data_IF_187384021412
#
_entry.id   IF_187384021412
#
_cell.length_a   1.000
_cell.length_b   1.000
_cell.length_c   1.000
_cell.angle_alpha   90.00
_cell.angle_beta   90.00
_cell.angle_gamma   90.00
#
_symmetry.space_group_name_H-M   'P 1'
#
loop_
_entity.id
_entity.type
_entity.pdbx_description
1 polymer ?
#
# COMPACT_ATOMS: atom_id res chain seq x y z
N UNK A 1 -57.50 -39.48 -22.14
CA UNK A 1 -58.75 -38.77 -22.24
C UNK A 1 -58.57 -37.58 -22.74
N UNK A 2 -59.15 -36.97 -23.80
CA UNK A 2 -58.97 -35.49 -24.91
C UNK A 2 -57.70 -34.87 -25.24
N UNK A 3 -57.11 -34.72 -25.93
CA UNK A 3 -56.87 -34.24 -27.36
C UNK A 3 -57.11 -32.83 -27.68
N UNK A 4 -56.50 -31.80 -28.09
CA UNK A 4 -55.76 -31.84 -29.32
C UNK A 4 -55.47 -30.42 -29.31
N UNK A 5 -54.90 -29.58 -30.39
CA UNK A 5 -54.64 -30.23 -31.61
C UNK A 5 -53.18 -28.92 -32.15
N UNK A 6 -52.01 -29.56 -32.89
CA UNK A 6 -51.24 -28.70 -33.60
C UNK A 6 -52.11 -27.83 -34.70
N UNK A 7 -51.76 -26.74 -35.17
CA UNK A 7 -51.98 -25.85 -36.32
C UNK A 7 -50.43 -25.40 -37.04
N UNK A 8 -50.10 -25.31 -37.95
CA UNK A 8 -48.64 -24.89 -38.47
C UNK A 8 -49.32 -23.95 -39.84
N UNK A 9 -48.52 -22.97 -40.24
CA UNK A 9 -47.93 -22.05 -41.03
C UNK A 9 -48.91 -20.94 -41.32
N UNK A 10 -48.67 -19.68 -42.32
CA UNK A 10 -47.22 -19.78 -43.50
C UNK A 10 -46.47 -18.13 -42.99
N UNK A 11 -45.77 -18.61 -43.89
CA UNK A 11 -44.75 -17.50 -44.87
C UNK A 11 -44.82 -16.77 -45.89
N UNK A 12 -45.01 -15.15 -46.20
CA UNK A 12 -44.13 -14.58 -47.18
C UNK A 12 -45.42 -14.22 -48.51
N UNK A 13 -45.41 -12.97 -49.37
CA UNK A 13 -44.58 -12.09 -49.39
C UNK A 13 -45.53 -10.62 -49.77
N UNK A 14 -44.38 -9.62 -49.90
CA UNK A 14 -44.68 -8.65 -51.30
C UNK A 14 -45.03 -7.75 -50.80
N UNK A 15 -44.74 -6.12 -51.06
CA UNK A 15 -45.02 -5.13 -51.97
C UNK A 15 -45.54 -3.95 -51.44
N UNK A 16 -44.53 -2.91 -51.40
CA UNK A 16 -44.37 -1.63 -51.87
C UNK A 16 -45.89 -1.08 -51.70
N UNK A 17 -45.95 0.33 -50.84
CA UNK A 17 -46.97 1.14 -51.03
C UNK A 17 -45.85 3.13 -50.74
N UNK A 18 -45.55 3.49 -51.71
CA UNK A 18 -45.08 4.72 -52.19
C UNK A 18 -46.10 5.81 -51.40
N UNK A 19 -45.99 6.53 -50.55
CA UNK A 19 -46.88 7.88 -50.35
C UNK A 19 -45.76 9.21 -49.78
N UNK A 20 -45.08 9.75 -50.73
CA UNK A 20 -45.18 11.09 -50.52
C UNK A 20 -46.01 12.13 -49.75
N UNK A 21 -45.65 12.35 -48.43
CA UNK A 21 -46.22 13.66 -48.03
C UNK A 21 -44.88 14.53 -47.71
N UNK A 22 -44.67 15.73 -48.59
CA UNK A 22 -43.72 17.02 -47.64
C UNK A 22 -44.84 17.54 -46.91
N UNK A 23 -44.88 17.14 -45.99
CA UNK A 23 -44.86 18.48 -44.52
C UNK A 23 -43.18 18.94 -44.35
N UNK A 24 -42.91 20.15 -44.32
CA UNK A 24 -42.05 20.62 -43.89
C UNK A 24 -41.96 20.91 -42.22
N UNK A 25 -41.38 19.89 -41.28
CA UNK A 25 -41.30 20.18 -39.58
C UNK A 25 -39.91 20.78 -39.71
N UNK A 26 -38.95 21.32 -39.48
CA UNK A 26 -37.87 21.45 -39.42
C UNK A 26 -37.52 21.31 -37.92
N UNK A 27 -37.06 19.70 -37.78
CA UNK A 27 -36.41 18.86 -37.01
C UNK A 27 -36.11 20.04 -36.20
N UNK A 28 -35.69 20.51 -35.11
CA UNK A 28 -34.93 20.93 -33.88
C UNK A 28 -33.52 20.05 -34.21
N UNK A 29 -32.37 20.81 -34.48
CA UNK A 29 -30.52 20.07 -34.44
C UNK A 29 -30.65 19.25 -33.12
N UNK A 30 -30.69 17.94 -33.42
CA UNK A 30 -30.35 17.20 -31.72
C UNK A 30 -28.86 17.27 -31.60
N UNK A 31 -28.68 18.42 -30.80
CA UNK A 31 -27.21 19.04 -30.21
C UNK A 31 -26.82 16.96 -30.46
N UNK A 32 -25.73 16.55 -30.79
CA UNK A 32 -25.33 15.59 -30.79
C UNK A 32 -24.12 15.63 -29.71
N UNK A 33 -24.14 15.40 -28.36
CA UNK A 33 -23.45 15.57 -27.18
C UNK A 33 -21.97 14.48 -28.03
N UNK A 34 -21.09 15.65 -28.45
CA UNK A 34 -19.34 15.39 -28.88
C UNK A 34 -19.10 14.77 -27.76
N UNK A 35 -18.91 13.57 -27.88
CA UNK A 35 -18.17 12.56 -27.12
C UNK A 35 -17.26 13.26 -27.06
N UNK A 36 -16.48 13.17 -25.79
CA UNK A 36 -14.96 14.41 -26.03
C UNK A 36 -14.11 13.28 -26.38
N UNK A 37 -13.09 14.18 -26.96
CA UNK A 37 -12.00 13.53 -27.71
C UNK A 37 -11.41 12.21 -26.75
N UNK A 38 -11.33 11.33 -28.02
CA UNK A 38 -9.94 10.23 -27.56
C UNK A 38 -9.26 10.60 -26.28
N UNK A 39 -9.22 9.69 -25.00
CA UNK A 39 -8.18 9.96 -23.81
C UNK A 39 -6.83 10.38 -24.55
N UNK A 40 -6.51 11.95 -24.29
CA UNK A 40 -4.94 12.15 -23.98
C UNK A 40 -4.30 10.62 -23.45
N UNK A 41 -3.12 10.23 -24.11
CA UNK A 41 -2.49 9.21 -24.07
C UNK A 41 -2.27 9.81 -22.67
N UNK A 42 -1.92 9.35 -21.22
CA UNK A 42 -1.66 9.80 -20.23
C UNK A 42 0.10 9.30 -20.23
N UNK A 43 1.01 9.80 -19.81
CA UNK A 43 2.82 10.11 -20.38
C UNK A 43 3.11 10.08 -19.62
N UNK A 44 3.75 8.96 -18.85
CA UNK A 44 5.07 9.22 -17.82
C UNK A 44 6.21 9.96 -17.78
N UNK A 45 6.12 11.09 -16.91
CA UNK A 45 7.51 11.70 -17.17
C UNK A 45 8.62 10.50 -17.14
N UNK A 46 8.69 9.94 -15.83
CA UNK A 46 9.33 9.26 -15.18
C UNK A 46 8.81 7.58 -14.79
N UNK A 47 9.09 6.56 -14.60
CA UNK A 47 8.70 5.49 -14.13
C UNK A 47 9.40 4.79 -12.96
N UNK A 48 8.73 5.47 -11.47
CA UNK A 48 8.93 4.82 -10.57
C UNK A 48 8.81 3.38 -10.16
N UNK A 49 9.95 2.89 -9.08
CA UNK A 49 9.44 1.07 -9.47
C UNK A 49 9.49 0.72 -7.91
N UNK A 50 8.32 -0.03 -7.28
CA UNK A 50 8.42 -0.26 -6.22
C UNK A 50 7.96 -2.21 -6.02
N UNK A 51 8.93 -3.22 -5.53
CA UNK A 51 9.06 -4.66 -5.49
C UNK A 51 8.35 -4.39 -3.93
N UNK A 52 6.79 -4.99 -4.25
CA UNK A 52 6.35 -5.44 -3.16
C UNK A 52 5.74 -7.14 -3.03
N UNK A 53 5.80 -7.02 -1.85
CA UNK A 53 5.17 -8.13 -1.60
C UNK A 53 4.06 -8.34 -0.12
N UNK A 54 2.96 -8.86 -0.49
CA UNK A 54 2.20 -9.38 0.92
C UNK A 54 2.85 -10.80 2.02
N UNK A 55 2.81 -10.62 3.22
CA UNK A 55 2.82 -11.95 3.84
C UNK A 55 2.08 -11.92 5.14
N UNK A 56 2.13 -12.87 6.08
CA UNK A 56 1.61 -13.29 6.84
C UNK A 56 3.33 -12.77 7.88
N UNK A 57 2.41 -11.68 8.66
CA UNK A 57 3.63 -11.50 9.90
C UNK A 57 2.77 -11.06 11.11
N UNK A 58 2.93 -12.05 12.11
CA UNK A 58 2.76 -11.68 13.83
C UNK A 58 3.22 -10.35 14.32
N UNK A 59 2.53 -9.35 15.05
CA UNK A 59 2.80 -7.85 15.35
C UNK A 59 2.33 -7.82 17.06
N UNK A 60 3.44 -7.22 17.71
CA UNK A 60 2.46 -7.00 18.67
C UNK A 60 2.42 -5.46 18.52
N UNK A 61 0.94 -4.96 19.18
CA UNK A 61 0.76 -3.65 19.41
C UNK A 61 0.69 -3.23 20.25
N UNK A 62 1.28 -3.46 21.22
CA UNK A 62 1.83 -2.82 22.68
C UNK A 62 2.57 -3.83 23.30
N UNK A 63 3.43 -2.90 24.27
CA UNK A 63 4.62 -3.62 25.50
C UNK A 63 3.42 -4.56 26.19
N UNK A 64 2.28 -4.36 26.72
CA UNK A 64 1.85 -5.13 27.82
C UNK A 64 1.19 -6.29 27.10
N UNK A 65 1.60 -7.15 25.40
CA UNK A 65 1.23 -8.76 25.59
C UNK A 65 -0.19 -8.16 24.27
N UNK A 66 -0.63 -7.07 24.23
CA UNK A 66 -1.89 -7.12 22.98
C UNK A 66 -0.98 -7.40 21.76
N UNK A 67 -1.26 -8.26 20.64
CA UNK A 67 -0.92 -8.57 19.66
C UNK A 67 -2.42 -9.34 18.70
N UNK A 68 -1.24 -9.20 17.00
CA UNK A 68 -2.40 -9.42 16.24
C UNK A 68 -1.51 -10.56 15.10
N UNK A 69 -2.03 -12.31 15.77
CA UNK A 69 -1.68 -13.73 15.41
C UNK A 69 -1.68 -13.91 14.26
N UNK A 70 -2.87 -13.17 13.60
CA UNK A 70 -3.11 -13.47 12.25
C UNK A 70 -2.70 -12.39 11.68
N UNK A 71 -1.86 -11.62 11.82
CA UNK A 71 -1.46 -10.17 10.95
C UNK A 71 -0.98 -10.83 9.24
N UNK A 72 -1.52 -9.76 8.93
CA UNK A 72 -1.00 -9.74 7.14
C UNK A 72 -0.54 -8.56 7.19
N UNK A 73 0.49 -7.86 6.30
CA UNK A 73 1.29 -7.03 5.96
C UNK A 73 1.85 -6.85 4.36
N UNK A 74 2.05 -5.57 3.62
CA UNK A 74 2.84 -5.29 2.82
C UNK A 74 3.84 -4.77 3.41
N UNK A 75 5.17 -5.42 2.44
CA UNK A 75 6.57 -4.81 3.11
C UNK A 75 7.30 -4.71 1.17
N UNK A 76 8.70 -3.93 1.14
CA UNK A 76 9.37 -3.69 0.05
C UNK A 76 10.33 -5.74 0.39
N UNK A 77 9.96 -6.12 -1.05
CA UNK A 77 10.55 -7.25 -1.60
C UNK A 77 11.92 -7.84 -0.38
N UNK A 78 13.15 -6.68 -0.70
CA UNK A 78 14.26 -6.53 -0.05
C UNK A 78 14.18 -6.97 1.78
N UNK A 79 13.11 -6.95 2.24
CA UNK A 79 12.91 -6.38 4.13
C UNK A 79 12.68 -7.72 4.41
N UNK A 80 12.01 -8.83 3.78
CA UNK A 80 11.49 -10.27 3.49
C UNK A 80 12.67 -11.37 3.88
N UNK A 81 12.60 -11.86 4.24
CA UNK A 81 13.19 -13.02 4.12
C UNK A 81 12.87 -14.66 4.85
N UNK A 82 12.96 -15.62 4.08
CA UNK A 82 13.00 -16.54 4.98
C UNK A 82 12.17 -16.97 6.12
N UNK A 83 11.45 -17.73 6.42
CA UNK A 83 11.79 -17.83 8.24
C UNK A 83 12.40 -18.81 8.88
N UNK A 84 12.95 -19.62 8.12
CA UNK A 84 14.47 -20.27 8.53
C UNK A 84 15.70 -19.31 8.68
N UNK A 85 15.40 -18.29 8.10
CA UNK A 85 16.56 -17.08 8.06
C UNK A 85 17.43 -17.00 9.68
N UNK A 86 18.43 -17.28 10.01
CA UNK A 86 18.96 -16.65 10.75
C UNK A 86 20.26 -15.76 10.60
N UNK A 87 19.83 -14.22 11.30
CA UNK A 87 20.44 -13.33 11.21
C UNK A 87 22.14 -13.40 11.82
N UNK A 88 22.07 -14.20 12.71
CA UNK A 88 23.66 -14.52 13.60
C UNK A 88 24.64 -15.51 12.90
N UNK A 89 24.25 -15.95 11.67
CA UNK A 89 24.97 -16.84 10.65
C UNK A 89 25.37 -15.86 9.65
N UNK A 90 26.76 -15.28 9.74
CA UNK A 90 27.53 -14.64 9.01
C UNK A 90 27.55 -15.19 8.01
N UNK A 91 27.76 -16.58 7.33
CA UNK A 91 27.37 -17.20 6.21
C UNK A 91 26.34 -17.04 5.10
N UNK A 92 25.20 -16.18 6.13
CA UNK A 92 23.89 -16.09 5.34
C UNK A 92 24.35 -14.81 4.30
N UNK A 93 25.08 -13.80 4.73
CA UNK A 93 25.04 -12.79 3.51
C UNK A 93 26.48 -13.42 2.55
N UNK A 94 27.29 -14.09 3.15
CA UNK A 94 28.04 -14.91 1.76
C UNK A 94 27.78 -15.43 0.80
N UNK A 95 26.47 -16.28 0.89
CA UNK A 95 25.80 -16.63 0.02
C UNK A 95 24.48 -16.05 -1.12
N UNK A 96 24.79 -14.50 -0.25
CA UNK A 96 23.64 -13.68 -1.59
C UNK A 96 22.50 -13.71 -0.99
N UNK A 97 21.70 -12.66 -1.91
CA UNK A 97 20.16 -12.45 -0.94
C UNK A 97 19.51 -13.98 -0.89
N UNK A 98 18.60 -14.06 0.09
CA UNK A 98 17.94 -15.21 -0.59
C UNK A 98 17.01 -14.81 -2.12
N UNK A 99 16.96 -15.17 -2.92
CA UNK A 99 15.97 -14.68 -4.25
C UNK A 99 15.02 -16.07 -4.08
N UNK A 100 15.42 -17.02 -3.35
CA UNK A 100 13.75 -18.03 -3.47
C UNK A 100 13.11 -17.65 -1.91
N UNK A 101 11.76 -17.02 -1.85
CA UNK A 101 11.36 -17.30 -0.79
C UNK A 101 10.09 -17.69 -1.44
N UNK A 102 9.53 -18.29 -0.29
CA UNK A 102 8.71 -19.59 -0.45
C UNK A 102 7.54 -19.04 0.53
N UNK A 103 5.95 -18.65 -0.55
CA UNK A 103 4.78 -18.43 -0.03
C UNK A 103 4.47 -19.18 1.53
N UNK A 104 4.27 -18.56 2.34
CA UNK A 104 3.14 -19.22 3.91
C UNK A 104 4.97 -19.29 4.64
N UNK A 105 6.42 -18.94 4.22
CA UNK A 105 7.82 -19.52 4.61
C UNK A 105 8.33 -18.37 4.90
N UNK A 106 7.81 -17.33 5.08
CA UNK A 106 8.41 -16.19 5.14
C UNK A 106 7.99 -14.94 6.26
N UNK A 107 9.55 -14.31 6.74
CA UNK A 107 9.16 -12.82 7.82
C UNK A 107 9.71 -12.13 7.10
N UNK A 108 9.57 -11.09 8.12
CA UNK A 108 10.12 -9.57 7.92
C UNK A 108 11.82 -9.89 8.51
N UNK A 109 12.40 -9.30 8.21
CA UNK A 109 13.54 -8.81 8.50
C UNK A 109 13.86 -9.02 9.85
N UNK A 110 14.55 -9.59 10.99
CA UNK A 110 14.44 -9.05 12.19
C UNK A 110 14.68 -7.43 12.95
N UNK A 111 15.76 -6.62 12.09
CA UNK A 111 15.93 -5.18 12.19
C UNK A 111 14.98 -4.38 11.58
N UNK A 112 14.13 -4.58 10.94
CA UNK A 112 12.71 -3.79 10.35
C UNK A 112 11.14 -4.22 11.30
N UNK A 113 10.77 -3.22 12.16
CA UNK A 113 9.79 -3.29 12.99
C UNK A 113 8.57 -3.49 11.66
N UNK A 114 7.51 -4.27 11.90
CA UNK A 114 5.94 -4.26 11.84
C UNK A 114 5.15 -3.21 11.18
N UNK A 115 5.13 -2.25 10.42
CA UNK A 115 4.40 -1.11 10.06
C UNK A 115 4.09 -0.85 8.52
N UNK A 116 2.48 -0.62 8.08
CA UNK A 116 2.48 -0.17 7.32
C UNK A 116 3.11 0.29 6.27
N UNK A 117 3.02 -0.29 4.97
CA UNK A 117 3.59 0.50 4.22
C UNK A 117 3.71 1.89 3.65
N UNK A 118 4.34 2.88 3.01
CA UNK A 118 4.52 3.67 1.89
C UNK A 118 5.38 3.96 1.44
N UNK A 119 4.92 3.97 0.15
CA UNK A 119 5.42 4.78 -0.97
C UNK A 119 5.25 5.58 -1.32
N UNK A 120 6.26 6.52 -2.34
CA UNK A 120 6.06 7.58 -2.76
C UNK A 120 6.31 7.47 -4.21
N UNK A 121 5.99 8.77 -5.28
CA UNK A 121 5.61 9.25 -6.50
C UNK A 121 6.17 10.43 -6.19
N UNK A 122 6.80 11.44 -7.74
CA UNK A 122 6.58 12.13 -8.03
C UNK A 122 5.12 12.44 -8.71
N UNK A 123 4.55 13.53 -8.85
CA UNK A 123 3.57 14.56 -9.12
C UNK A 123 3.99 14.12 -10.84
N UNK A 124 3.22 13.75 -11.67
CA UNK A 124 3.33 13.39 -13.40
C UNK A 124 4.08 12.10 -13.94
N UNK A 125 4.86 11.31 -12.41
CA UNK A 125 5.39 10.24 -12.86
C UNK A 125 4.76 9.18 -12.79
N UNK A 126 4.77 7.96 -13.46
CA UNK A 126 4.48 6.74 -13.08
C UNK A 126 4.91 6.14 -11.88
N UNK A 127 4.19 5.04 -10.84
CA UNK A 127 4.11 4.20 -9.89
C UNK A 127 4.25 2.52 -9.99
N UNK A 128 4.90 1.94 -10.37
CA UNK A 128 4.73 0.51 -11.33
C UNK A 128 5.60 -0.16 -9.56
N UNK A 129 4.43 -0.72 -9.66
CA UNK A 129 4.53 -1.99 -8.57
C UNK A 129 4.51 -3.34 -8.98
N UNK A 130 5.73 -3.96 -8.99
CA UNK A 130 6.05 -5.65 -8.81
C UNK A 130 5.13 -5.92 -7.88
N UNK A 131 4.49 -6.87 -7.70
CA UNK A 131 3.92 -7.10 -6.57
C UNK A 131 3.73 -8.50 -6.60
N UNK A 132 3.84 -9.35 -5.53
CA UNK A 132 4.22 -10.78 -5.29
C UNK A 132 3.55 -11.17 -3.78
N UNK A 133 2.73 -12.44 -4.33
CA UNK A 133 1.71 -12.89 -3.15
C UNK A 133 2.94 -13.59 -2.12
N UNK A 134 3.16 -13.62 -1.18
CA UNK A 134 3.98 -14.74 0.04
C UNK A 134 2.81 -15.33 0.76
N UNK A 135 2.02 -14.71 1.25
CA UNK A 135 0.46 -15.33 1.90
C UNK A 135 0.59 -17.05 2.05
N UNK A 136 0.53 -17.30 3.59
CA UNK A 136 -0.01 -18.66 3.32
C UNK A 136 -1.20 -18.86 2.26
N UNK A 137 -1.50 -20.01 1.78
CA UNK A 137 -2.21 -20.52 1.05
C UNK A 137 -3.74 -20.64 2.30
N UNK A 138 -3.15 -21.38 3.32
CA UNK A 138 -4.21 -21.67 4.31
C UNK A 138 -4.66 -19.93 5.31
N UNK A 139 -5.59 -20.07 5.71
CA UNK A 139 -5.91 -18.96 6.60
C UNK A 139 -5.60 -19.56 7.92
N UNK A 140 -5.13 -18.87 8.95
CA UNK A 140 -4.90 -19.18 10.31
C UNK A 140 -6.13 -19.21 11.25
N UNK A 141 -7.01 -18.65 11.24
CA UNK A 141 -7.68 -18.61 11.67
C UNK A 141 -9.08 -17.86 11.22
N UNK A 142 -10.18 -17.68 11.51
CA UNK A 142 -11.74 -16.70 10.96
C UNK A 142 -11.56 -15.69 10.78
N UNK A 143 -10.55 -14.94 11.41
CA UNK A 143 -10.13 -13.27 11.04
C UNK A 143 -9.67 -12.97 10.08
N UNK A 144 -8.97 -14.22 9.16
CA UNK A 144 -7.97 -13.97 8.25
C UNK A 144 -9.41 -14.31 6.72
N UNK A 145 -9.39 -13.44 5.94
CA UNK A 145 -10.20 -14.01 4.36
C UNK A 145 -9.84 -15.22 4.43
N UNK A 146 -11.09 -15.99 3.84
CA UNK A 146 -11.18 -17.91 4.01
C UNK A 146 -10.13 -17.82 1.90
N UNK A 147 -10.62 -16.59 1.46
CA UNK A 147 -9.72 -16.20 0.08
C UNK A 147 -8.30 -15.88 0.62
N UNK A 148 -6.75 -16.36 -0.34
CA UNK A 148 -5.56 -15.86 0.16
C UNK A 148 -5.29 -15.31 -1.36
N UNK A 149 -6.13 -15.16 -2.16
CA UNK A 149 -5.80 -13.87 -3.21
C UNK A 149 -5.51 -12.56 -2.89
N UNK A 150 -4.57 -11.79 -3.14
CA UNK A 150 -4.05 -10.19 -2.82
C UNK A 150 -3.82 -9.57 -3.75
N UNK A 151 -4.14 -8.24 -4.20
CA UNK A 151 -3.27 -7.43 -4.79
C UNK A 151 -3.00 -6.19 -4.10
N UNK A 152 -2.47 -4.91 -4.69
CA UNK A 152 -2.22 -3.84 -4.30
C UNK A 152 -2.99 -2.75 -5.07
N UNK A 153 -3.99 -2.47 -4.81
CA UNK A 153 -5.35 -1.74 -4.90
C UNK A 153 -4.76 -0.11 -4.82
N UNK A 154 -4.55 0.64 -5.18
CA UNK A 154 -4.48 2.40 -4.81
C UNK A 154 -5.49 3.30 -5.28
N UNK A 155 -6.92 3.79 -4.08
CA UNK A 155 -7.76 4.76 -4.59
C UNK A 155 -7.41 5.68 -5.41
N UNK A 156 -7.83 5.79 -6.11
CA UNK A 156 -7.91 7.52 -6.73
C UNK A 156 -6.66 8.26 -7.54
N UNK A 157 -5.68 7.07 -7.84
CA UNK A 157 -4.61 6.88 -8.81
C UNK A 157 -5.00 6.57 -10.21
N UNK A 158 -4.59 6.96 -11.23
CA UNK A 158 -4.85 6.95 -12.60
C UNK A 158 -4.16 5.38 -13.12
N UNK A 159 -5.26 4.15 -13.94
CA UNK A 159 -4.41 3.24 -14.05
C UNK A 159 -3.85 3.47 -15.35
N UNK A 160 -3.07 2.64 -15.84
CA UNK A 160 -1.91 3.22 -17.06
C UNK A 160 -2.67 2.69 -18.31
N UNK A 161 -1.88 1.27 -17.71
CA UNK A 161 -2.44 -0.17 -19.43
C UNK A 161 -3.29 -0.37 -19.64
N UNK A 162 -4.10 -0.84 -18.37
CA UNK A 162 -5.45 -1.41 -18.17
C UNK A 162 -6.45 -1.67 -17.21
N UNK A 163 -7.32 -2.09 -17.64
CA UNK A 163 -8.47 -2.00 -15.96
C UNK A 163 -7.83 -2.90 -15.05
N UNK A 164 -7.07 -3.63 -15.65
CA UNK A 164 -6.51 -5.10 -14.48
C UNK A 164 -5.29 -4.49 -13.49
N UNK A 165 -4.73 -3.25 -13.82
CA UNK A 165 -3.84 -2.78 -12.93
C UNK A 165 -4.82 -2.52 -11.74
N UNK A 166 -6.33 -2.04 -11.74
CA UNK A 166 -6.70 -1.83 -10.68
C UNK A 166 -6.77 -3.28 -9.32
N UNK A 167 -6.40 -4.05 -9.69
CA UNK A 167 -6.28 -5.74 -8.52
C UNK A 167 -7.33 -5.76 -8.12
N UNK A 168 -8.20 -5.61 -8.51
CA UNK A 168 -10.07 -5.66 -7.90
C UNK A 168 -10.89 -6.35 -9.21
N UNK A 169 -11.76 -7.37 -8.44
CA UNK A 169 -12.70 -8.13 -9.23
C UNK A 169 -14.06 -7.30 -9.61
N UNK A 170 -14.18 -6.07 -10.01
CA UNK A 170 -15.30 -5.23 -10.08
C UNK A 170 -15.71 -4.96 -11.41
N UNK A 171 -17.00 -4.47 -12.13
CA UNK A 171 -17.58 -4.49 -13.29
C UNK A 171 -17.23 -5.78 -14.52
N UNK A 172 -16.13 -4.67 -15.55
CA UNK A 172 -15.51 -5.61 -16.70
C UNK A 172 -14.36 -6.23 -15.98
N UNK A 173 -13.56 -6.05 -15.18
CA UNK A 173 -12.51 -6.64 -14.64
C UNK A 173 -13.13 -7.93 -14.05
N UNK A 174 -13.21 -8.36 -14.96
CA UNK A 174 -13.75 -9.75 -14.22
C UNK A 174 -12.65 -10.79 -14.59
N UNK A 175 -12.89 -12.31 -13.66
CA UNK A 175 -12.34 -13.45 -14.20
C UNK A 175 -10.56 -13.29 -13.80
N UNK A 176 -9.81 -14.41 -14.04
CA UNK A 176 -8.72 -14.93 -14.24
C UNK A 176 -7.13 -14.01 -13.70
N UNK A 177 -7.91 -12.55 -14.45
CA UNK A 177 -6.98 -11.90 -15.15
C UNK A 177 -7.53 -10.22 -14.98
N UNK A 178 -8.28 -10.21 -13.82
CA UNK A 178 -8.40 -8.91 -12.68
C UNK A 178 -7.41 -8.53 -11.78
N UNK A 179 -6.16 -8.97 -12.24
CA UNK A 179 -5.22 -8.32 -11.51
C UNK A 179 -4.60 -8.93 -9.47
N UNK A 180 -5.79 -9.35 -9.18
CA UNK A 180 -5.50 -10.41 -7.80
C UNK A 180 -4.99 -11.47 -8.39
N UNK A 181 -4.15 -11.35 -7.22
CA UNK A 181 -2.98 -12.86 -7.73
C UNK A 181 -2.91 -14.23 -6.81
N UNK A 182 -2.84 -15.08 -6.59
CA UNK A 182 -2.97 -16.25 -5.76
C UNK A 182 -1.85 -16.34 -5.01
N UNK A 183 -1.49 -17.01 -3.88
CA UNK A 183 0.03 -17.16 -3.04
C UNK A 183 0.87 -17.97 -4.03
N UNK A 184 2.24 -17.18 -3.92
CA UNK A 184 3.11 -17.46 -4.90
C UNK A 184 3.23 -17.12 -6.13
N UNK A 185 2.45 -16.66 -6.45
CA UNK A 185 2.14 -15.72 -7.68
C UNK A 185 2.47 -14.28 -7.89
N UNK A 186 2.30 -13.22 -8.88
CA UNK A 186 3.31 -12.30 -9.06
C UNK A 186 2.17 -11.35 -10.30
N UNK A 187 2.68 -10.34 -10.26
CA UNK A 187 1.67 -9.11 -11.44
C UNK A 187 2.43 -7.72 -11.11
N UNK A 188 2.56 -7.27 -11.87
CA UNK A 188 2.76 -5.63 -11.89
C UNK A 188 2.02 -4.86 -12.33
N UNK A 189 1.20 -3.86 -11.33
CA UNK A 189 0.86 -3.02 -12.00
C UNK A 189 1.39 -1.17 -12.14
N UNK A 190 0.67 -0.41 -12.98
CA UNK A 190 0.95 0.65 -13.43
C UNK A 190 0.01 1.88 -13.31
N UNK A 191 0.58 2.87 -12.23
CA UNK A 191 -0.39 3.92 -11.84
C UNK A 191 0.21 5.23 -12.58
N UNK A 192 -0.62 6.50 -12.67
CA UNK A 192 0.06 7.62 -12.79
C UNK A 192 -0.39 8.51 -12.04
N UNK A 193 0.41 9.40 -11.25
CA UNK A 193 0.56 10.21 -10.34
C UNK A 193 -0.06 11.55 -10.35
N UNK A 194 -1.02 11.90 -11.15
CA UNK A 194 -1.22 12.96 -11.30
C UNK A 194 -1.67 14.33 -10.44
N UNK A 195 -2.03 14.32 -9.16
CA UNK A 195 -2.14 14.97 -8.19
C UNK A 195 -1.63 14.92 -6.70
N UNK A 196 -0.87 15.92 -6.44
CA UNK A 196 -0.01 15.48 -4.80
C UNK A 196 -1.11 15.37 -3.80
N UNK A 197 -1.08 14.45 -3.29
CA UNK A 197 -1.53 14.42 -2.23
C UNK A 197 -1.26 12.60 -1.82
N UNK A 198 -2.13 12.05 -0.47
CA UNK A 198 -1.81 11.09 0.23
C UNK A 198 -3.11 9.95 -0.54
N UNK A 199 -2.93 8.42 -1.09
CA UNK A 199 -3.65 8.05 -1.30
C UNK A 199 -3.70 6.72 -0.53
N UNK A 200 -5.04 6.23 -0.72
CA UNK A 200 -4.76 4.83 0.34
C UNK A 200 -4.59 3.43 -0.82
N UNK A 201 -3.70 2.50 0.14
CA UNK A 201 -3.68 1.33 -0.95
C UNK A 201 -4.11 0.30 0.00
N UNK A 202 -5.21 -0.79 -0.64
CA UNK A 202 -5.67 -1.73 0.39
C UNK A 202 -5.13 -3.43 -0.90
N UNK A 203 -5.92 -4.25 -0.40
CA UNK A 203 -5.48 -5.63 -0.77
C UNK A 203 -7.48 -5.48 -1.55
N UNK A 204 -7.75 -5.72 -2.47
CA UNK A 204 -8.83 -5.99 -3.55
C UNK A 204 -9.46 -7.72 -3.44
N UNK A 205 -8.13 -8.73 -2.90
CA UNK A 205 -8.39 -9.56 -2.57
C UNK A 205 -10.02 -10.32 -1.76
N UNK A 206 -9.94 -9.46 -0.80
CA UNK A 206 -11.20 -9.77 0.00
C UNK A 206 -11.28 -8.26 0.81
N UNK A 207 -11.82 -7.23 0.00
CA UNK A 207 -12.21 -5.67 0.72
C UNK A 207 -13.25 -5.77 1.50
N UNK A 208 -13.87 -6.99 1.82
CA UNK A 208 -15.15 -7.08 2.68
C UNK A 208 -15.00 -7.02 4.17
N UNK A 209 -15.37 -6.41 4.96
CA UNK A 209 -15.07 -6.43 6.73
C UNK A 209 -14.94 -5.42 6.99
N UNK A 210 -15.12 -5.13 8.31
CA UNK A 210 -15.96 -4.41 9.41
C UNK A 210 -16.07 -5.01 10.89
N UNK A 211 -15.93 -4.12 11.52
CA UNK A 211 -15.99 -3.85 13.14
C UNK A 211 -14.47 -5.27 13.89
N UNK A 212 -13.44 -4.95 12.64
CA UNK A 212 -12.19 -6.20 12.74
C UNK A 212 -12.70 -7.52 12.34
N UNK A 213 -13.86 -7.68 11.64
CA UNK A 213 -14.68 -8.75 10.77
C UNK A 213 -13.93 -9.01 9.66
N UNK A 214 -13.26 -10.22 9.46
CA UNK A 214 -12.62 -10.57 8.49
C UNK A 214 -12.23 -9.53 7.62
N UNK A 215 -11.61 -9.97 6.46
CA UNK A 215 -11.50 -8.88 5.27
C UNK A 215 -9.64 -8.77 4.81
N UNK A 216 -9.46 -8.36 3.88
CA UNK A 216 -7.99 -8.12 3.86
C UNK A 216 -7.35 -7.02 4.67
N UNK A 217 -8.17 -6.13 4.86
CA UNK A 217 -8.21 -4.50 5.47
C UNK A 217 -7.72 -4.92 6.87
N UNK A 218 -8.72 -5.61 7.55
CA UNK A 218 -8.69 -5.60 8.94
C UNK A 218 -7.39 -6.25 9.40
N UNK A 219 -7.14 -7.28 8.94
CA UNK A 219 -5.96 -8.10 8.92
C UNK A 219 -4.55 -7.31 8.66
N UNK A 220 -4.50 -6.03 8.25
CA UNK A 220 -3.25 -5.69 7.81
C UNK A 220 -3.09 -5.23 6.34
N UNK A 221 -3.67 -5.84 5.40
CA UNK A 221 -3.34 -5.12 4.09
C UNK A 221 -3.68 -3.96 3.59
N UNK A 222 -3.30 -3.21 3.88
CA UNK A 222 -3.44 -1.58 3.70
C UNK A 222 -2.28 -1.20 3.73
N UNK A 223 -1.89 0.28 3.12
CA UNK A 223 -0.51 1.24 2.81
C UNK A 223 -1.16 2.45 2.54
N UNK A 224 -0.30 3.39 2.50
CA UNK A 224 -0.18 4.80 1.78
C UNK A 224 0.73 4.55 0.57
N UNK A 225 0.40 5.56 -0.50
CA UNK A 225 0.91 6.28 -1.56
C UNK A 225 0.95 7.89 -1.59
N UNK A 226 2.08 8.40 -1.05
CA UNK A 226 1.74 9.99 -1.52
C UNK A 226 2.56 10.14 -2.42
N UNK A 227 1.93 11.03 -3.28
CA UNK A 227 2.56 12.09 -4.36
C UNK A 227 2.91 13.11 -3.86
N UNK A 228 4.30 12.97 -3.94
CA UNK A 228 4.97 14.26 -3.70
C UNK A 228 5.01 15.08 -4.55
N UNK A 229 5.41 16.54 -4.62
CA UNK A 229 5.51 17.34 -5.48
C UNK A 229 6.61 17.10 -6.92
N UNK A 230 6.35 17.79 -8.22
CA UNK A 230 7.33 17.03 -9.45
C UNK A 230 8.75 17.62 -8.66
N UNK A 231 9.61 16.40 -9.63
CA UNK A 231 11.16 16.30 -9.16
C UNK A 231 11.68 16.22 -7.50
N UNK A 232 10.10 16.19 -6.42
CA UNK A 232 10.94 15.80 -5.19
C UNK A 232 11.96 15.07 -5.14
N UNK A 233 12.30 15.29 -4.34
CA UNK A 233 13.47 14.22 -3.39
C UNK A 233 13.05 13.60 -2.08
N UNK A 234 13.18 12.39 -1.54
CA UNK A 234 12.85 12.13 -0.43
C UNK A 234 13.84 11.15 0.38
N UNK A 235 13.97 11.71 1.62
CA UNK A 235 15.33 10.83 2.69
C UNK A 235 14.18 10.89 3.72
N UNK A 236 15.20 9.60 4.57
CA UNK A 236 14.71 9.11 5.71
C UNK A 236 14.52 10.29 7.12
N UNK A 237 13.28 10.24 7.85
CA UNK A 237 13.07 11.24 8.55
C UNK A 237 13.73 10.48 9.71
N UNK A 238 13.78 9.49 10.01
CA UNK A 238 14.14 8.84 11.48
C UNK A 238 15.17 7.67 10.83
N UNK A 239 16.22 7.58 11.76
CA UNK A 239 17.35 6.62 11.61
C UNK A 239 17.93 6.47 13.08
N UNK A 240 18.96 5.20 12.87
CA UNK A 240 19.45 4.97 14.46
C UNK A 240 20.55 5.78 14.11
N UNK A 241 20.98 6.13 15.56
CA UNK A 241 22.55 6.95 15.79
C UNK A 241 23.44 6.92 15.31
N UNK A 242 23.74 4.89 14.90
CA UNK A 242 25.23 4.47 14.30
C UNK A 242 24.73 4.98 12.70
N UNK A 243 23.59 4.62 11.93
CA UNK A 243 23.51 4.71 10.70
C UNK A 243 23.75 6.55 10.15
N UNK A 244 23.32 7.26 11.33
CA UNK A 244 22.90 8.77 10.87
C UNK A 244 24.60 9.18 11.09
N UNK A 245 25.64 8.00 12.25
CA UNK A 245 26.95 8.73 12.34
C UNK A 245 27.76 8.24 11.48
N UNK A 246 27.13 7.31 10.80
CA UNK A 246 28.28 6.53 9.07
C UNK A 246 27.95 7.25 7.99
N UNK A 247 26.92 8.10 7.96
CA UNK A 247 26.74 9.10 6.78
C UNK A 247 27.50 10.19 7.03
N UNK A 248 27.78 10.60 8.14
CA UNK A 248 28.52 12.28 8.38
C UNK A 248 29.59 12.16 8.27
N UNK A 249 29.68 13.57 7.35
CA UNK A 249 31.30 14.12 7.02
C UNK A 249 31.35 15.17 8.01
N UNK A 250 32.98 14.89 8.46
CA UNK A 250 33.25 16.17 9.44
C UNK A 250 33.75 17.00 8.46
N UNK A 251 33.89 18.47 9.13
CA UNK A 251 34.58 19.02 8.61
C UNK A 251 34.04 20.62 7.77
N UNK A 252 32.71 20.88 8.56
CA UNK A 252 31.95 22.43 7.90
C UNK A 252 32.66 23.65 8.45
N UNK A 253 33.00 24.27 8.08
CA UNK A 253 33.46 25.68 8.78
C UNK A 253 32.21 26.23 9.41
N UNK A 254 31.18 25.93 9.32
CA UNK A 254 30.41 26.36 10.76
C UNK A 254 29.87 25.62 11.83
N UNK A 255 31.04 24.63 11.97
CA UNK A 255 30.98 23.54 12.97
C UNK A 255 29.56 22.53 13.23
N UNK A 256 28.96 22.54 12.73
CA UNK A 256 27.65 21.70 12.43
C UNK A 256 27.87 20.24 11.40
N UNK A 257 27.66 19.13 11.78
CA UNK A 257 28.03 17.78 10.49
C UNK A 257 27.30 18.32 9.45
N UNK A 258 28.31 18.11 8.41
CA UNK A 258 27.30 17.60 7.26
C UNK A 258 26.59 16.15 6.88
N UNK A 259 26.08 15.80 5.77
CA UNK A 259 25.51 14.76 5.78
C UNK A 259 25.85 14.29 4.66
N UNK A 260 26.05 13.05 4.13
CA UNK A 260 26.32 12.80 2.55
C UNK A 260 24.95 11.94 3.02
N UNK A 261 23.95 12.22 1.67
CA UNK A 261 22.85 11.65 1.08
C UNK A 261 22.63 10.28 0.25
N UNK A 262 24.11 10.38 0.03
CA UNK A 262 24.48 9.65 -1.78
C UNK A 262 25.34 8.41 -1.07
N UNK A 263 25.79 8.19 0.50
CA UNK A 263 26.21 7.03 0.97
C UNK A 263 25.62 5.75 1.51
N UNK A 264 25.77 4.81 0.55
CA UNK A 264 25.67 3.10 0.62
C UNK A 264 25.72 2.34 1.16
N UNK A 265 24.64 1.50 1.63
CA UNK A 265 25.50 0.00 2.11
C UNK A 265 26.41 -0.60 1.54
N UNK A 266 27.29 -1.12 2.09
CA UNK A 266 28.28 -2.17 1.61
C UNK A 266 27.89 -3.24 2.06
N UNK A 267 28.46 -4.30 1.48
CA UNK A 267 28.24 -5.36 1.92
C UNK A 267 27.95 -6.01 3.09
N UNK A 268 29.27 -5.40 3.56
CA UNK A 268 30.18 -6.08 4.73
C UNK A 268 28.64 -5.49 5.96
N UNK A 269 28.17 -4.38 5.77
CA UNK A 269 27.29 -3.73 6.06
C UNK A 269 25.78 -4.36 6.66
N UNK A 270 25.25 -3.95 5.03
CA UNK A 270 24.06 -4.87 5.30
C UNK A 270 24.14 -5.77 3.49
N UNK A 271 24.44 -7.02 3.74
CA UNK A 271 24.26 -7.94 2.35
C UNK A 271 23.01 -7.62 1.21
N UNK A 272 21.59 -7.55 2.12
CA UNK A 272 20.20 -7.81 1.59
C UNK A 272 20.49 -6.30 0.90
N UNK A 273 20.75 -5.39 1.36
CA UNK A 273 20.39 -3.71 0.69
C UNK A 273 22.32 -3.37 0.05
N UNK A 274 22.54 -4.30 -0.06
CA UNK A 274 24.20 -3.47 -0.64
C UNK A 274 23.54 -2.67 -2.00
N UNK A 275 24.75 -1.11 -2.03
CA UNK A 275 24.26 -0.36 -2.84
C UNK A 275 23.17 0.64 -2.83
N UNK A 276 21.89 -0.46 -2.14
CA UNK A 276 21.05 1.02 -1.93
C UNK A 276 21.36 2.44 -0.73
N UNK A 277 21.24 3.33 -1.18
CA UNK A 277 21.06 4.51 -0.49
C UNK A 277 21.02 4.44 0.90
N UNK A 278 21.62 4.54 1.78
CA UNK A 278 21.13 4.71 3.25
C UNK A 278 20.53 5.52 4.10
N UNK A 279 20.22 6.54 3.07
CA UNK A 279 19.46 7.62 3.74
C UNK A 279 17.91 8.55 2.39
N UNK A 280 18.59 8.17 0.99
CA UNK A 280 17.65 8.35 0.24
C UNK A 280 16.65 7.63 0.06
N UNK A 281 15.58 7.42 -0.51
CA UNK A 281 14.32 6.81 -0.57
C UNK A 281 14.35 5.86 -1.47
N UNK A 282 14.56 6.58 -2.34
CA UNK A 282 14.65 6.25 -3.79
C UNK A 282 15.87 5.61 -4.31
N UNK A 283 16.58 5.02 -5.00
CA UNK A 283 17.42 4.37 -5.75
C UNK A 283 17.88 5.45 -7.08
N UNK A 284 18.98 6.32 -7.09
CA UNK A 284 19.23 7.21 -8.31
C UNK A 284 19.11 5.83 -9.81
N UNK A 285 19.88 4.91 -9.76
CA UNK A 285 19.90 4.60 -10.49
C UNK A 285 19.28 3.64 -11.35
N UNK A 286 18.30 3.15 -10.45
CA UNK A 286 17.40 2.51 -11.08
C UNK A 286 15.97 3.31 -11.03
N UNK A 287 15.77 3.60 -9.93
CA UNK A 287 14.43 4.23 -9.46
C UNK A 287 13.68 3.51 -8.95
N UNK A 288 14.28 2.57 -8.51
CA UNK A 288 13.50 1.53 -6.92
C UNK A 288 13.09 2.41 -6.12
N UNK A 289 12.39 2.09 -5.49
CA UNK A 289 11.63 2.53 -3.78
C UNK A 289 12.44 1.44 -2.84
N UNK A 290 13.54 1.90 -1.97
CA UNK A 290 14.14 1.58 -1.17
C UNK A 290 14.21 1.66 0.16
N UNK A 291 13.34 2.61 0.23
CA UNK A 291 12.47 2.56 1.81
C UNK A 291 11.49 3.13 1.72
N UNK A 292 10.79 2.32 2.98
CA UNK A 292 9.17 2.62 2.70
C UNK A 292 8.89 2.99 4.30
N UNK A 293 9.70 4.18 4.54
CA UNK A 293 9.24 4.73 6.24
C UNK A 293 7.74 5.85 6.35
N UNK A 294 7.33 5.71 7.26
CA UNK A 294 6.03 6.68 7.56
C UNK A 294 5.83 7.78 7.55
N UNK A 295 7.02 8.13 7.61
CA UNK A 295 7.92 9.40 7.86
C UNK A 295 9.16 9.76 6.53
N UNK A 296 9.16 11.07 5.84
CA UNK A 296 10.45 11.27 5.08
C UNK A 296 10.95 13.12 5.13
N UNK A 297 12.03 13.56 4.99
CA UNK A 297 11.76 14.43 4.55
C UNK A 297 12.02 14.81 3.13
N UNK A 298 11.22 15.85 2.76
CA UNK A 298 10.97 16.30 1.10
C UNK A 298 11.64 17.52 0.79
N UNK A 299 12.49 17.12 -0.18
CA UNK A 299 12.78 18.62 -1.04
C UNK A 299 13.02 18.58 -1.71
N UNK A 300 13.22 19.98 -2.46
CA UNK A 300 13.01 19.83 -4.10
C UNK A 300 14.40 19.49 -4.54
N UNK A 301 15.11 19.63 -6.00
CA UNK A 301 16.12 19.52 -6.36
C UNK A 301 17.21 19.83 -5.97
N UNK A 302 18.25 18.94 -5.52
CA UNK A 302 19.74 19.01 -5.00
C UNK A 302 19.36 20.31 -3.38
N UNK A 303 18.18 19.15 -2.67
CA UNK A 303 17.75 19.48 -1.24
C UNK A 303 17.04 21.08 -1.44
N UNK A 304 16.97 21.64 -2.35
CA UNK A 304 16.54 23.10 -2.29
C UNK A 304 15.36 23.28 -2.36
N UNK A 305 14.62 24.38 -2.51
CA UNK A 305 13.36 24.87 -2.47
C UNK A 305 12.82 23.79 -3.74
N UNK A 306 11.29 23.75 -3.87
CA UNK A 306 10.82 23.28 -5.05
C UNK A 306 11.16 23.85 -6.46
N UNK A 307 10.92 24.72 -6.23
CA UNK A 307 11.18 25.46 -7.63
C UNK A 307 9.80 25.95 -8.48
N UNK A 308 8.92 25.73 -8.07
CA UNK A 308 7.40 25.66 -8.48
C UNK A 308 6.67 26.74 -8.12
N UNK A 309 5.19 27.39 -8.52
CA UNK A 309 4.85 28.37 -8.02
C UNK A 309 3.59 27.25 -7.14
N UNK A 310 3.90 27.77 -6.05
CA UNK A 310 2.71 27.21 -5.04
C UNK A 310 1.53 28.59 -4.93
N UNK A 311 0.35 28.11 -4.69
CA UNK A 311 -0.39 29.39 -4.48
C UNK A 311 0.21 30.14 -3.04
N UNK A 312 -0.06 31.64 -3.12
CA UNK A 312 0.53 32.26 -2.24
C UNK A 312 0.93 31.91 -0.93
N UNK A 313 1.62 32.17 -0.19
CA UNK A 313 1.68 31.76 1.04
C UNK A 313 1.24 32.15 1.84
N UNK A 314 0.18 31.71 2.98
CA UNK A 314 -0.50 32.55 4.24
C UNK A 314 0.38 32.46 5.27
N UNK A 315 -0.33 33.18 6.58
CA UNK A 315 0.10 32.97 7.44
C UNK A 315 -0.32 31.84 8.36
N UNK A 316 -1.32 30.99 8.19
CA UNK A 316 -1.52 29.27 8.45
C UNK A 316 -0.43 28.64 7.54
N UNK A 317 0.55 28.64 5.82
CA UNK A 317 0.61 28.25 5.47
C UNK A 317 2.00 28.92 4.65
N UNK A 318 3.31 29.45 5.76
CA UNK A 318 4.10 30.12 5.09
C UNK A 318 5.06 29.05 4.28
N UNK A 319 6.13 29.62 3.71
CA UNK A 319 7.19 29.03 2.94
C UNK A 319 6.38 27.65 1.91
N UNK A 320 5.61 27.66 1.22
CA UNK A 320 5.15 26.21 0.58
C UNK A 320 6.40 25.87 -0.04
N UNK A 321 7.11 26.19 -0.77
CA UNK A 321 8.01 25.69 -1.61
C UNK A 321 9.66 25.36 -0.73
N UNK A 322 9.35 25.67 0.32
CA UNK A 322 10.60 24.96 1.11
C UNK A 322 10.62 23.98 1.55
N UNK A 323 11.87 23.13 1.58
CA UNK A 323 11.32 21.46 2.41
C UNK A 323 10.93 21.69 3.37
N UNK A 324 10.14 20.00 3.62
CA UNK A 324 9.44 20.09 4.58
C UNK A 324 9.53 18.77 5.01
N UNK A 325 8.95 17.87 6.54
CA UNK A 325 8.93 16.91 6.75
C UNK A 325 7.61 16.29 7.24
N UNK A 326 7.12 14.96 6.32
CA UNK A 326 6.39 14.87 5.98
C UNK A 326 6.18 13.38 6.77
N UNK A 327 4.55 13.46 7.65
CA UNK A 327 4.40 12.46 8.35
C UNK A 327 2.83 11.48 7.91
N UNK A 328 2.90 10.39 7.89
CA UNK A 328 2.01 9.60 7.04
C UNK A 328 1.69 8.99 8.65
N UNK A 329 0.39 9.22 8.58
CA UNK A 329 -0.64 8.42 9.97
C UNK A 329 -1.93 7.81 9.68
N UNK A 330 -1.82 6.79 9.75
CA UNK A 330 -3.23 5.51 9.35
C UNK A 330 -3.66 5.76 10.87
N UNK A 331 -4.85 5.87 10.89
CA UNK A 331 -5.54 5.41 11.64
C UNK A 331 -6.38 3.61 11.73
N UNK A 332 -6.35 2.91 12.57
CA UNK A 332 -7.09 1.21 12.19
C UNK A 332 -8.06 1.49 13.20
N UNK A 333 -9.38 1.50 13.00
CA UNK A 333 -10.65 1.00 13.41
C UNK A 333 -10.66 -0.17 13.71
N UNK A 334 -11.27 -0.91 14.58
CA UNK A 334 -11.58 -1.55 15.11
C UNK A 334 -11.18 -3.30 14.53
N UNK A 335 -9.48 -3.10 15.41
CA UNK A 335 -8.83 -4.43 14.96
C UNK A 335 -8.66 -5.48 15.70
N UNK A 336 -8.56 -6.53 15.07
CA UNK A 336 -8.78 -8.02 15.53
C UNK A 336 -7.99 -8.39 16.80
N UNK A 337 -7.32 -7.37 17.57
CA UNK A 337 -6.12 -7.53 18.90
C UNK A 337 -6.18 -8.77 19.53
N UNK A 338 -5.75 -9.25 19.69
CA UNK A 338 -5.65 -9.98 20.96
C UNK A 338 -5.27 -9.94 22.16
N UNK A 339 -6.40 -9.41 23.04
CA UNK A 339 -5.85 -8.99 24.20
C UNK A 339 -4.53 -9.28 25.24
N UNK A 340 -4.04 -8.66 25.90
CA UNK A 340 -2.82 -9.12 26.72
C UNK A 340 -3.47 -9.84 28.30
N UNK A 341 -4.27 -9.91 28.23
CA UNK A 341 -5.30 -10.83 29.75
C UNK A 341 -6.67 -11.33 29.03
N UNK A 342 -6.21 -12.31 29.95
CA UNK A 342 -7.47 -13.16 29.64
C UNK A 342 -8.73 -12.67 31.07
N UNK A 343 -8.97 -11.71 31.65
CA UNK A 343 -10.29 -10.73 32.37
C UNK A 343 -10.89 -9.82 30.73
N UNK A 344 -10.06 -9.84 30.09
CA UNK A 344 -11.07 -9.22 28.95
C UNK A 344 -12.75 -10.09 28.10
N UNK A 345 -11.93 -11.72 28.39
CA UNK A 345 -12.48 -12.73 27.56
C UNK A 345 -13.75 -13.28 28.92
N UNK A 346 -13.26 -13.02 30.14
CA UNK A 346 -14.04 -13.56 30.79
C UNK A 346 -15.39 -12.73 31.38
N UNK A 347 -16.73 -13.48 31.65
CA UNK A 347 -18.16 -13.52 31.52
C UNK A 347 -18.51 -12.54 32.01
N UNK A 348 -17.85 -11.95 33.53
CA UNK A 348 -18.08 -10.76 34.35
C UNK A 348 -17.31 -9.97 34.22
N UNK A 349 -16.44 -9.58 33.19
CA UNK A 349 -15.21 -8.38 33.06
C UNK A 349 -15.78 -7.87 31.65
N UNK A 350 -15.62 -8.89 31.03
CA UNK A 350 -15.95 -8.39 29.52
C UNK A 350 -16.56 -7.22 29.21
N UNK A 351 -17.68 -6.94 29.83
CA UNK A 351 -18.76 -6.26 29.00
C UNK A 351 -18.09 -4.84 29.98
N UNK A 352 -17.60 -4.90 30.87
CA UNK A 352 -16.92 -3.64 31.52
C UNK A 352 -15.66 -2.98 31.21
N UNK A 353 -14.95 -4.08 30.74
CA UNK A 353 -13.73 -4.05 29.87
C UNK A 353 -13.26 -3.88 28.77
N UNK A 354 -15.09 -3.72 27.87
CA UNK A 354 -15.32 -3.92 26.22
C UNK A 354 -14.37 -2.52 25.98
N UNK A 355 -15.38 -1.72 26.69
CA UNK A 355 -14.29 0.25 26.03
C UNK A 355 -13.14 0.54 26.57
N UNK A 356 -12.37 -0.46 27.36
CA UNK A 356 -11.03 0.01 27.33
C UNK A 356 -9.87 -1.02 26.71
N UNK A 357 -10.28 -1.62 25.89
CA UNK A 357 -9.51 -2.85 25.29
C UNK A 357 -8.86 -1.77 24.40
N UNK A 358 -8.07 -2.85 23.81
CA UNK A 358 -6.97 -2.18 22.37
C UNK A 358 -8.01 -2.37 21.38
N UNK A 359 -8.73 -1.80 20.87
CA UNK A 359 -9.07 -1.70 19.93
C UNK A 359 -8.91 -0.53 18.64
N UNK A 360 -7.69 0.67 19.00
CA UNK A 360 -7.67 1.33 18.05
C UNK A 360 -6.44 1.64 17.76
N UNK A 361 -5.45 1.88 16.97
CA UNK A 361 -4.61 1.71 16.72
C UNK A 361 -4.17 2.85 15.48
N UNK A 362 -2.83 3.27 15.83
CA UNK A 362 -2.13 3.89 14.69
C UNK A 362 -0.84 3.71 14.35
N UNK A 363 -0.68 3.25 13.05
CA UNK A 363 0.57 2.59 12.31
C UNK A 363 1.01 1.33 13.58
N UNK A 364 0.37 0.41 13.58
CA UNK A 364 0.92 -0.90 13.95
C UNK A 364 0.53 -0.78 15.37
N UNK A 365 0.01 0.20 16.77
CA UNK A 365 0.50 0.46 18.01
C UNK A 365 -1.43 0.78 18.33
N UNK A 366 -1.23 0.48 19.31
CA UNK A 366 -2.28 0.74 20.19
C UNK A 366 -2.16 1.01 21.48
N UNK A 367 -3.29 1.28 22.64
CA UNK A 367 -3.35 1.75 23.77
C UNK A 367 -4.10 1.73 24.76
N UNK A 368 -4.90 0.86 24.67
CA UNK A 368 -6.01 0.67 25.66
C UNK A 368 -5.57 0.64 27.07
N UNK A 369 -6.25 1.15 27.70
CA UNK A 369 -6.08 1.48 29.54
C UNK A 369 -6.27 0.55 29.71
N UNK A 370 -7.53 -0.75 29.90
CA UNK A 370 -7.81 -1.44 30.25
C UNK A 370 -6.14 -2.57 30.60
N UNK A 371 -5.80 -2.51 29.74
CA UNK A 371 -4.47 -3.39 29.70
C UNK A 371 -3.32 -2.77 31.10
N UNK A 372 -3.53 -1.42 31.12
CA UNK A 372 -2.70 -1.04 32.24
C UNK A 372 -3.18 -1.17 33.46
N UNK A 373 -4.48 -0.64 33.55
CA UNK A 373 -5.00 -0.90 34.76
C UNK A 373 -5.12 -2.48 35.32
N UNK A 374 -5.27 -3.19 34.16
CA UNK A 374 -5.02 -4.93 34.70
C UNK A 374 -3.80 -5.14 35.18
N UNK A 375 -2.55 -4.77 34.16
CA UNK A 375 -1.15 -4.70 34.82
C UNK A 375 -0.92 -4.44 36.28
N UNK A 376 -1.24 -3.23 36.18
CA UNK A 376 -0.89 -2.62 37.91
C UNK A 376 -2.21 -3.14 39.15
N UNK A 377 -3.14 -3.71 38.98
CA UNK A 377 -3.53 -4.94 39.88
C UNK A 377 -2.88 -5.93 39.65
N UNK A 378 -2.28 -6.55 39.12
CA UNK A 378 -1.90 -8.16 38.91
C UNK A 378 -0.33 -8.09 39.17
N UNK A 379 0.13 -6.35 39.45
CA UNK A 379 1.60 -6.44 40.04
C UNK A 379 2.57 -7.16 38.86
N UNK A 380 2.30 -7.00 37.47
CA UNK A 380 2.51 -7.50 36.20
C UNK A 380 3.02 -6.34 35.36
N UNK A 381 3.22 -4.79 35.30
CA UNK A 381 3.26 -4.04 34.64
C UNK A 381 4.62 -3.00 34.99
#
# INVERSE_FOLDING_TARGET
>A
MRQGRASKLPLLPLAAFLLTLLAGATLPAVAQLEVPAEPVPLTCLNTVTANVVALDQPWMWNRYGAMEPQGQMYALRHDVVPASWNPKNPGACYTGYPTNLQYGNVKLRRDKRPRPLVLRVNQGDCLQINFTNLLDSTPVDDEQPHTRGASFHIVGLNLVNTIRDAGANVGQNTGADNGIVQPGQSVTYTYYAAVEGTYIAHSMGAPVGGEGDAGSIATGLFAAVTVEPDNAEWYRSQVTESLLGSTRTDGNPAGYPTIDYTEEYTAAEDCLRQNFPKLRMLDPETNQIVHSDLTAIITGPNRGNFGRFYPRSTAVYPNRSEPFREFTIIFHDEIAALQAFPQFYNDKTEFTLHSVRDAFAINYGTGGIGAEILANRLETG
#
